data_IF_371592160518
#
_entry.id   IF_371592160518
#
_cell.length_a   1.000
_cell.length_b   1.000
_cell.length_c   1.000
_cell.angle_alpha   90.00
_cell.angle_beta   90.00
_cell.angle_gamma   90.00
#
_symmetry.space_group_name_H-M   'P 1'
#
loop_
_entity.id
_entity.type
_entity.pdbx_description
1 polymer ?
#
# COMPACT_ATOMS: atom_id res chain seq x y z
N UNK A 1 -19.24 13.25 17.82
CA UNK A 1 -17.70 13.16 16.78
C UNK A 1 -18.13 14.01 15.63
N UNK A 2 -16.74 14.93 15.25
CA UNK A 2 -17.16 15.64 13.73
C UNK A 2 -17.75 14.99 12.31
N UNK A 3 -18.25 15.83 11.30
CA UNK A 3 -18.02 14.92 10.21
C UNK A 3 -16.95 14.72 9.45
N UNK A 4 -16.37 14.10 9.11
CA UNK A 4 -15.23 14.03 8.15
C UNK A 4 -14.94 14.06 7.00
N UNK A 5 -14.19 14.70 6.21
CA UNK A 5 -13.42 14.30 4.77
C UNK A 5 -12.30 13.70 5.00
N UNK A 6 -12.63 12.02 4.34
CA UNK A 6 -11.54 11.59 4.29
C UNK A 6 -10.50 11.75 2.94
N UNK A 7 -9.48 12.14 3.01
CA UNK A 7 -8.82 11.99 1.70
C UNK A 7 -7.46 11.23 1.08
N UNK A 8 -7.45 10.83 0.22
CA UNK A 8 -6.09 9.40 -0.40
C UNK A 8 -5.47 10.27 -1.62
N UNK A 9 -4.72 11.37 -1.32
CA UNK A 9 -4.09 11.93 -2.22
C UNK A 9 -2.63 11.06 -2.75
N UNK A 10 -2.70 10.39 -3.49
CA UNK A 10 -1.90 9.43 -4.45
C UNK A 10 -0.74 10.21 -5.39
N UNK A 11 0.06 9.45 -5.64
CA UNK A 11 1.49 9.82 -6.87
C UNK A 11 0.09 10.29 -8.17
N UNK A 12 -0.91 8.88 -8.31
CA UNK A 12 -1.56 9.48 -9.80
C UNK A 12 -3.38 9.88 -9.66
N UNK A 13 -3.49 9.79 -8.56
CA UNK A 13 -4.94 9.49 -8.41
C UNK A 13 -5.43 10.42 -6.71
N UNK A 14 -6.28 10.51 -6.91
CA UNK A 14 -7.25 11.39 -6.32
C UNK A 14 -8.58 10.71 -5.80
N UNK A 15 -8.87 10.32 -4.29
CA UNK A 15 -9.93 9.70 -3.84
C UNK A 15 -10.26 10.50 -2.78
N UNK A 16 -11.95 10.81 -2.20
CA UNK A 16 -12.53 11.61 -1.28
C UNK A 16 -12.97 10.66 -1.04
N UNK A 17 -13.77 10.61 0.92
CA UNK A 17 -15.16 9.84 1.07
C UNK A 17 -15.47 10.91 2.38
N UNK A 18 -16.82 11.01 2.19
CA UNK A 18 -17.50 12.01 3.39
C UNK A 18 -17.90 10.92 4.30
N UNK A 19 -17.61 10.83 5.32
CA UNK A 19 -18.12 10.02 5.94
C UNK A 19 -18.81 10.43 7.38
N UNK A 20 -19.94 9.86 7.79
CA UNK A 20 -20.87 10.54 8.82
C UNK A 20 -20.08 10.06 10.54
N UNK A 21 -20.28 10.56 11.45
CA UNK A 21 -19.86 10.21 12.72
C UNK A 21 -19.52 8.75 13.59
N UNK A 22 -20.38 7.84 12.77
CA UNK A 22 -20.36 6.22 12.90
C UNK A 22 -18.88 5.91 12.22
N UNK A 23 -18.76 6.84 10.84
CA UNK A 23 -17.32 6.38 9.73
C UNK A 23 -18.04 5.62 8.65
N UNK A 24 -19.56 5.63 8.57
CA UNK A 24 -19.91 5.17 7.15
C UNK A 24 -19.62 6.04 6.09
N UNK A 25 -19.61 5.80 5.01
CA UNK A 25 -18.99 6.66 3.89
C UNK A 25 -20.56 6.94 3.22
N UNK A 26 -20.92 8.34 3.42
CA UNK A 26 -21.81 8.61 2.68
C UNK A 26 -21.88 9.09 1.03
N UNK A 27 -20.54 9.64 0.76
CA UNK A 27 -20.57 9.98 -0.53
C UNK A 27 -18.88 9.28 -1.08
N UNK A 28 -18.45 9.05 -2.29
CA UNK A 28 -17.13 9.00 -2.56
C UNK A 28 -16.86 9.53 -3.91
N UNK A 29 -15.77 10.20 -4.21
CA UNK A 29 -15.15 11.00 -5.06
C UNK A 29 -13.76 10.39 -5.66
N UNK A 30 -13.44 9.65 -6.87
CA UNK A 30 -12.29 9.64 -7.65
C UNK A 30 -11.83 10.55 -9.13
N UNK A 31 -10.62 10.75 -8.84
CA UNK A 31 -10.55 11.48 -10.08
C UNK A 31 -8.90 11.01 -10.53
N UNK A 32 -8.47 11.28 -11.68
CA UNK A 32 -6.52 10.84 -12.15
C UNK A 32 -5.99 12.26 -11.71
N UNK A 33 -6.10 12.99 -10.89
CA UNK A 33 -5.54 14.39 -10.15
C UNK A 33 -4.89 14.19 -9.21
N UNK A 34 -3.99 12.99 -9.08
CA UNK A 34 -2.57 12.63 -8.10
C UNK A 34 -1.61 14.00 -8.18
N UNK A 35 -0.62 14.12 -6.82
CA UNK A 35 0.22 14.88 -6.57
C UNK A 35 0.81 15.44 -7.77
N UNK A 36 0.99 14.59 -8.73
CA UNK A 36 2.05 14.71 -10.07
C UNK A 36 1.21 15.40 -10.91
N UNK A 37 0.15 15.41 -10.96
CA UNK A 37 -0.98 16.37 -11.82
C UNK A 37 -1.63 16.77 -11.33
N UNK A 38 -0.93 18.05 -10.04
CA UNK A 38 -1.76 18.72 -9.71
C UNK A 38 -1.06 20.18 -10.84
N UNK A 39 -2.50 21.29 -11.50
CA UNK A 39 -1.74 22.58 -12.32
C UNK A 39 -1.14 23.12 -11.59
N UNK A 40 -0.19 23.71 -11.99
CA UNK A 40 1.11 24.86 -11.04
C UNK A 40 0.96 24.69 -9.97
N UNK A 41 1.20 23.15 -9.41
CA UNK A 41 1.16 23.36 -7.82
C UNK A 41 0.29 23.54 -7.06
N UNK A 42 -1.07 24.14 -7.28
CA UNK A 42 -2.11 25.14 -7.10
C UNK A 42 -3.19 24.12 -6.27
N UNK A 43 -2.48 23.14 -5.33
CA UNK A 43 -3.40 21.72 -4.34
C UNK A 43 -4.34 22.96 -3.63
N UNK A 44 -4.18 23.75 -3.42
CA UNK A 44 -5.16 24.76 -2.46
C UNK A 44 -6.81 24.77 -3.40
N UNK A 45 -6.49 25.48 -4.68
CA UNK A 45 -7.54 25.36 -5.66
C UNK A 45 -8.21 23.81 -6.14
N UNK A 46 -7.32 23.49 -6.29
CA UNK A 46 -7.78 21.55 -6.59
C UNK A 46 -8.67 20.93 -5.71
N UNK A 47 -8.04 21.27 -4.35
CA UNK A 47 -8.77 20.49 -2.99
C UNK A 47 -10.32 21.35 -3.01
N UNK A 48 -10.03 22.58 -3.13
CA UNK A 48 -11.69 23.60 -3.29
C UNK A 48 -12.50 23.11 -4.24
N UNK A 49 -11.96 22.61 -5.39
CA UNK A 49 -12.56 21.95 -6.38
C UNK A 49 -13.17 21.12 -6.34
N UNK A 50 -12.80 20.08 -5.94
CA UNK A 50 -13.37 18.65 -5.81
C UNK A 50 -13.79 18.26 -4.13
N UNK A 51 -13.57 19.52 -2.80
CA UNK A 51 -14.52 19.32 -2.22
C UNK A 51 -14.55 20.46 -1.09
N UNK A 52 -14.81 21.78 -1.26
CA UNK A 52 -15.37 22.76 -0.89
C UNK A 52 -16.91 22.26 -0.38
N UNK A 53 -17.53 21.64 -1.09
CA UNK A 53 -19.12 21.23 -1.67
C UNK A 53 -19.37 20.35 0.62
N UNK A 54 -18.15 19.44 0.02
CA UNK A 54 -18.29 18.74 1.78
C UNK A 54 -17.88 19.79 2.70
N UNK A 55 -17.20 20.47 2.27
CA UNK A 55 -16.09 21.11 3.43
C UNK A 55 -17.60 22.36 3.99
N UNK A 56 -18.52 22.49 3.71
CA UNK A 56 -19.42 23.38 4.02
C UNK A 56 -20.14 23.35 5.38
N UNK A 57 -19.59 21.77 5.30
CA UNK A 57 -20.65 21.10 6.73
C UNK A 57 -20.29 22.03 8.07
N UNK A 58 -20.98 22.48 8.97
CA UNK A 58 -20.74 22.75 10.05
C UNK A 58 -19.32 21.85 10.82
N UNK A 59 -18.34 22.13 11.43
CA UNK A 59 -17.17 21.21 12.24
C UNK A 59 -16.39 20.49 11.55
N UNK A 60 -16.60 20.28 9.56
CA UNK A 60 -16.29 19.76 9.41
C UNK A 60 -14.56 19.55 9.39
N UNK A 61 -14.06 18.33 9.66
CA UNK A 61 -12.71 18.35 9.34
C UNK A 61 -12.06 17.40 8.18
N UNK A 62 -11.36 18.08 7.37
CA UNK A 62 -10.55 17.22 6.20
C UNK A 62 -9.29 16.64 6.93
N UNK A 63 -9.03 14.89 6.86
CA UNK A 63 -7.69 14.55 7.12
C UNK A 63 -7.39 13.87 5.63
N UNK A 64 -5.56 14.37 5.24
CA UNK A 64 -5.54 14.27 3.51
C UNK A 64 -3.81 13.12 4.04
N UNK A 65 -4.05 11.67 3.46
CA UNK A 65 -3.04 10.95 3.84
C UNK A 65 -2.29 10.53 2.35
N UNK A 66 -1.06 10.33 2.34
CA UNK A 66 -0.42 9.76 1.45
C UNK A 66 0.49 11.06 1.04
N UNK A 67 0.17 11.54 -0.98
CA UNK A 67 1.44 12.37 -1.39
C UNK A 67 1.44 13.39 -0.99
N UNK A 68 0.12 13.86 -0.58
CA UNK A 68 -0.16 15.32 -0.31
C UNK A 68 1.19 15.99 0.64
N UNK A 69 1.39 14.88 1.47
CA UNK A 69 2.33 15.41 2.98
C UNK A 69 3.74 15.01 2.27
N UNK A 70 4.23 14.45 1.29
CA UNK A 70 5.20 14.56 1.08
C UNK A 70 6.07 15.79 0.39
N UNK A 71 7.08 16.01 0.10
CA UNK A 71 7.93 16.58 -0.36
C UNK A 71 7.59 18.05 -1.79
N UNK A 72 6.85 17.17 -2.71
CA UNK A 72 6.27 17.19 -4.07
C UNK A 72 4.86 17.44 -3.21
N UNK A 73 4.51 17.43 -2.90
CA UNK A 73 3.00 17.56 -2.16
C UNK A 73 2.06 18.94 -1.45
N UNK A 74 1.35 19.17 -1.11
CA UNK A 74 0.59 20.25 -0.90
C UNK A 74 1.70 20.85 0.26
N UNK A 75 1.70 20.28 1.18
CA UNK A 75 2.74 20.62 2.13
C UNK A 75 3.80 19.77 2.67
N UNK A 76 4.62 19.46 3.18
CA UNK A 76 5.45 18.51 3.76
C UNK A 76 5.15 17.98 5.09
N UNK A 77 4.85 17.36 5.38
CA UNK A 77 4.08 16.59 6.89
C UNK A 77 5.55 15.60 7.14
N UNK A 78 5.73 15.15 8.45
CA UNK A 78 6.68 14.86 9.09
C UNK A 78 6.72 13.15 8.92
N UNK A 79 7.67 12.43 8.90
CA UNK A 79 7.68 11.22 9.60
C UNK A 79 7.51 10.99 11.28
N UNK A 80 6.74 10.35 11.76
CA UNK A 80 6.75 10.03 13.24
C UNK A 80 7.74 8.87 13.49
N UNK A 81 8.69 8.80 14.04
CA UNK A 81 9.25 7.13 14.34
C UNK A 81 9.11 6.07 14.71
N UNK A 82 8.88 4.78 14.50
CA UNK A 82 8.09 3.60 15.05
C UNK A 82 8.94 3.67 16.51
N UNK A 83 8.50 3.21 17.51
CA UNK A 83 7.23 2.61 18.09
C UNK A 83 6.03 3.61 17.89
N UNK A 84 5.28 3.64 16.72
CA UNK A 84 4.07 4.83 16.77
C UNK A 84 2.78 3.48 16.79
N UNK A 85 1.51 4.70 17.35
CA UNK A 85 0.43 4.42 17.21
C UNK A 85 -0.53 5.92 16.33
N UNK A 86 -1.84 5.42 16.59
CA UNK A 86 -2.34 6.65 16.19
C UNK A 86 -2.44 7.87 16.87
N UNK A 87 -2.25 7.63 18.22
CA UNK A 87 -2.09 8.56 18.77
C UNK A 87 -1.23 9.51 18.88
N UNK A 88 0.38 9.37 17.96
CA UNK A 88 1.44 9.74 17.92
C UNK A 88 1.37 10.74 16.33
N UNK A 89 0.25 10.14 15.62
CA UNK A 89 0.12 10.12 14.59
C UNK A 89 -0.66 11.66 14.50
N UNK A 90 -1.93 11.86 15.45
CA UNK A 90 -2.39 12.62 15.43
C UNK A 90 -2.39 14.08 16.11
N UNK A 91 -1.23 13.64 17.27
CA UNK A 91 -0.88 14.82 17.31
C UNK A 91 0.69 15.66 16.47
N UNK A 92 1.08 14.59 15.60
CA UNK A 92 1.71 15.50 14.63
C UNK A 92 1.61 15.88 13.12
N UNK A 93 0.23 16.03 13.13
CA UNK A 93 -0.72 16.01 12.11
C UNK A 93 -0.31 17.80 11.54
N UNK A 94 0.22 17.49 10.16
CA UNK A 94 0.12 19.07 9.38
C UNK A 94 -0.81 19.45 9.19
N UNK A 95 -1.27 20.70 9.82
CA UNK A 95 -2.45 21.71 9.38
C UNK A 95 -1.90 22.71 8.54
N UNK A 96 -2.54 22.36 7.28
CA UNK A 96 -3.09 23.55 6.41
C UNK A 96 -4.04 24.23 6.62
N UNK A 97 -5.03 23.87 7.42
CA UNK A 97 -5.60 25.48 7.73
C UNK A 97 -6.25 24.62 9.67
N UNK A 98 -6.19 25.38 10.43
CA UNK A 98 -6.37 24.87 11.87
C UNK A 98 -7.35 24.29 12.18
N UNK A 99 -7.71 23.43 12.85
CA UNK A 99 -8.44 22.25 13.03
C UNK A 99 -9.51 22.19 12.19
N UNK A 100 -9.13 22.64 10.82
CA UNK A 100 -10.49 22.40 9.95
C UNK A 100 -9.53 21.25 8.65
N UNK A 101 -8.33 21.23 8.49
CA UNK A 101 -7.71 21.04 7.34
C UNK A 101 -6.56 20.13 7.55
N UNK A 102 -5.93 19.28 7.38
CA UNK A 102 -4.48 18.39 7.94
C UNK A 102 -4.13 17.84 7.08
N UNK A 103 -2.99 17.27 6.77
CA UNK A 103 -2.35 16.08 6.39
C UNK A 103 -1.34 15.19 7.44
N UNK A 104 -2.08 13.98 7.39
CA UNK A 104 -1.66 13.05 8.30
C UNK A 104 0.07 12.62 7.99
N UNK A 105 1.01 12.57 8.93
CA UNK A 105 2.50 12.14 9.34
C UNK A 105 2.48 10.81 8.24
N UNK A 106 3.82 10.30 7.91
CA UNK A 106 3.99 9.16 7.70
C UNK A 106 4.82 8.60 8.87
N UNK A 107 5.13 7.09 8.68
CA UNK A 107 5.67 6.69 9.88
C UNK A 107 7.75 6.49 8.99
N UNK A 108 8.29 6.20 10.13
CA UNK A 108 9.48 5.89 9.70
C UNK A 108 10.30 5.12 10.76
N UNK A 109 11.28 4.07 10.13
CA UNK A 109 12.29 3.09 10.71
C UNK A 109 13.69 3.38 10.60
N UNK A 110 13.98 3.71 12.21
CA UNK A 110 15.46 3.66 12.07
C UNK A 110 16.31 2.70 12.88
N UNK A 111 15.59 1.71 13.44
CA UNK A 111 16.24 0.87 14.24
C UNK A 111 17.20 -0.03 13.45
N UNK A 112 17.80 -0.13 11.52
CA UNK A 112 18.43 -0.62 11.35
C UNK A 112 19.61 0.49 10.63
N UNK A 113 20.78 0.31 10.15
CA UNK A 113 21.44 0.62 9.44
C UNK A 113 20.76 2.01 8.70
N UNK A 114 20.00 0.81 7.49
CA UNK A 114 19.44 1.60 6.98
C UNK A 114 18.33 1.98 6.89
N UNK A 115 17.49 3.18 6.84
CA UNK A 115 16.29 3.67 7.64
C UNK A 115 14.80 3.27 6.77
N UNK A 116 13.63 3.02 6.88
CA UNK A 116 12.59 3.02 6.06
C UNK A 116 11.68 3.77 6.47
N UNK A 117 10.99 4.35 5.31
CA UNK A 117 9.64 5.18 5.72
C UNK A 117 8.66 4.63 4.44
N UNK A 118 7.03 4.93 5.33
CA UNK A 118 5.91 4.74 4.92
C UNK A 118 5.28 6.03 5.03
N UNK A 119 3.71 6.37 3.75
CA UNK A 119 3.11 7.34 4.08
C UNK A 119 2.32 7.55 3.05
N UNK A 120 0.88 6.84 3.99
CA UNK A 120 -0.49 6.21 3.57
C UNK A 120 -0.75 5.23 3.94
N UNK A 121 0.53 3.99 4.26
CA UNK A 121 0.07 2.74 4.60
C UNK A 121 0.31 2.66 6.10
N UNK A 122 0.76 3.53 6.74
CA UNK A 122 0.52 3.87 8.47
C UNK A 122 -1.79 3.68 8.71
N UNK A 123 -2.54 5.02 7.70
CA UNK A 123 -3.30 4.82 7.67
C UNK A 123 -3.89 3.79 7.03
N UNK A 124 -3.61 2.71 6.41
CA UNK A 124 -4.37 1.53 6.02
C UNK A 124 -4.16 0.60 6.84
N UNK A 125 -2.95 0.59 7.86
CA UNK A 125 -2.75 -0.79 9.39
C UNK A 125 -3.83 -0.56 10.17
N UNK A 126 -4.06 1.21 10.61
CA UNK A 126 -4.69 1.37 11.79
C UNK A 126 -6.13 1.54 11.23
N UNK A 127 -7.10 1.34 9.86
CA UNK A 127 -7.71 1.32 9.82
C UNK A 127 -8.18 -0.59 9.62
N UNK A 128 -7.56 -0.97 8.99
CA UNK A 128 -7.67 -2.52 8.90
C UNK A 128 -7.77 -3.26 10.70
N UNK A 129 -7.04 -2.55 11.67
CA UNK A 129 -6.92 -3.08 13.27
C UNK A 129 -8.36 -2.46 13.59
N UNK A 130 -8.86 -1.56 13.02
CA UNK A 130 -10.00 -0.88 13.84
C UNK A 130 -11.39 -1.98 12.92
N UNK A 131 -10.92 -2.52 11.99
CA UNK A 131 -12.25 -2.90 11.27
C UNK A 131 -11.67 -4.50 11.70
N UNK A 132 -10.91 -5.09 11.91
CA UNK A 132 -10.59 -6.15 12.40
C UNK A 132 -10.88 -6.84 14.21
N UNK A 133 -10.90 -5.75 14.98
CA UNK A 133 -10.53 -5.53 15.90
C UNK A 133 -9.63 -6.17 16.56
N UNK A 134 -8.52 -5.40 16.04
CA UNK A 134 -6.71 -6.24 16.29
C UNK A 134 -6.25 -5.48 17.34
N UNK A 135 -5.27 -5.77 18.31
CA UNK A 135 -4.11 -4.88 18.62
C UNK A 135 -2.97 -5.41 18.45
N UNK A 136 -2.58 -6.58 17.43
CA UNK A 136 -1.46 -6.93 17.19
C UNK A 136 -1.85 -7.74 16.02
N UNK A 137 -0.61 -7.70 14.96
CA UNK A 137 -0.68 -8.41 13.86
C UNK A 137 0.75 -8.52 12.92
N UNK A 138 0.41 -8.65 12.09
CA UNK A 138 1.79 -9.16 10.81
C UNK A 138 0.80 -8.07 9.57
N UNK A 139 0.95 -7.31 8.93
CA UNK A 139 0.42 -6.48 7.65
C UNK A 139 1.64 -6.38 6.58
N UNK A 140 0.86 -6.56 5.50
CA UNK A 140 1.57 -6.58 4.21
C UNK A 140 0.26 -5.89 3.44
N UNK A 141 1.36 -4.77 2.51
CA UNK A 141 0.32 -3.70 1.64
C UNK A 141 1.07 -3.96 0.33
N UNK A 142 0.73 -5.07 0.09
CA UNK A 142 0.75 -4.88 -1.70
C UNK A 142 0.99 -3.45 -2.43
N UNK A 143 2.11 -2.72 -2.92
CA UNK A 143 2.23 -1.87 -4.45
C UNK A 143 3.02 -2.02 -5.18
N UNK A 144 3.42 -0.67 -5.27
CA UNK A 144 4.93 -0.66 -6.19
C UNK A 144 5.95 -0.73 -5.28
N UNK A 145 6.09 -0.04 -3.66
CA UNK A 145 6.46 -0.48 -2.67
C UNK A 145 6.09 -0.72 -1.99
N UNK A 146 5.84 -2.63 -1.31
CA UNK A 146 4.99 -3.17 -0.56
C UNK A 146 5.61 -3.01 0.20
N UNK A 147 4.94 -2.84 1.40
CA UNK A 147 5.43 -2.87 2.69
C UNK A 147 4.63 -4.02 3.69
N UNK A 148 6.16 -4.58 4.77
CA UNK A 148 5.54 -5.19 5.62
C UNK A 148 5.73 -4.81 7.21
N UNK A 149 4.69 -4.61 7.98
CA UNK A 149 4.63 -4.15 9.00
C UNK A 149 4.14 -4.99 10.41
N UNK A 150 5.35 -4.81 11.43
CA UNK A 150 4.74 -5.40 12.85
C UNK A 150 3.91 -4.45 13.84
N UNK A 151 2.56 -5.37 14.21
CA UNK A 151 2.18 -3.70 15.06
C UNK A 151 1.83 -4.55 16.14
N UNK A 152 2.51 -4.61 17.17
CA UNK A 152 2.27 -4.47 18.91
C UNK A 152 1.21 -3.79 19.97
N UNK A 153 0.72 -3.49 20.26
CA UNK A 153 -0.42 -3.40 21.15
C UNK A 153 -0.75 -1.64 20.69
N UNK A 154 -1.34 -2.15 19.86
CA UNK A 154 -1.64 -0.97 18.76
C UNK A 154 -0.56 -0.37 17.97
N UNK A 155 0.22 -0.33 18.18
CA UNK A 155 1.07 0.54 17.30
C UNK A 155 2.26 -0.41 16.37
N UNK A 156 2.78 0.24 15.29
CA UNK A 156 3.93 0.01 14.85
C UNK A 156 5.20 -0.31 14.79
N UNK A 157 5.45 -1.41 15.16
CA UNK A 157 7.05 -0.95 15.80
C UNK A 157 8.31 -1.47 14.93
N UNK A 158 7.66 -1.73 14.04
CA UNK A 158 8.83 -1.83 12.43
C UNK A 158 8.52 -2.22 11.57
N UNK A 159 8.75 -1.34 10.13
CA UNK A 159 7.95 -2.13 9.07
C UNK A 159 9.47 -2.46 8.26
N UNK A 160 8.88 -3.23 6.87
CA UNK A 160 10.34 -3.22 6.15
C UNK A 160 9.73 -2.86 4.34
N UNK A 161 10.41 -2.40 3.50
CA UNK A 161 9.97 -2.14 1.91
C UNK A 161 10.27 -2.92 1.58
N UNK A 162 9.73 -3.42 -0.02
CA UNK A 162 10.47 -4.01 -0.93
C UNK A 162 10.01 -3.47 -2.41
N UNK A 163 10.45 -3.71 -3.39
CA UNK A 163 10.35 -2.68 -4.30
C UNK A 163 9.68 -3.44 -5.61
N UNK A 164 8.47 -4.51 -4.73
CA UNK A 164 8.28 -5.59 -6.07
C UNK A 164 7.44 -5.12 -7.08
N UNK A 165 6.45 -4.31 -6.82
CA UNK A 165 5.66 -3.91 -8.01
C UNK A 165 6.51 -3.03 -8.78
N UNK A 166 7.69 -2.21 -8.45
CA UNK A 166 8.22 -1.55 -9.29
C UNK A 166 9.31 -2.53 -10.26
N UNK A 167 10.17 -3.38 -9.58
CA UNK A 167 10.74 -3.93 -9.85
C UNK A 167 10.21 -4.70 -11.30
N UNK A 168 8.84 -5.66 -10.74
CA UNK A 168 7.86 -5.76 -11.67
C UNK A 168 7.83 -5.03 -12.49
N UNK A 169 7.70 -3.71 -12.89
CA UNK A 169 7.30 -2.70 -13.79
C UNK A 169 8.81 -3.01 -15.00
N UNK A 170 9.64 -2.77 -14.40
CA UNK A 170 11.05 -2.37 -15.08
C UNK A 170 11.29 -3.58 -15.53
N UNK A 171 11.10 -5.09 -15.24
CA UNK A 171 11.34 -6.13 -16.19
C UNK A 171 10.17 -6.26 -17.16
N UNK A 172 9.13 -6.02 -16.84
CA UNK A 172 7.67 -6.06 -18.06
C UNK A 172 8.26 -5.11 -18.81
N UNK A 173 8.49 -3.89 -18.40
CA UNK A 173 8.86 -2.78 -19.55
C UNK A 173 9.95 -2.57 -20.59
N UNK A 174 11.07 -2.56 -19.24
CA UNK A 174 12.54 -1.79 -19.41
C UNK A 174 13.06 -2.80 -19.63
N UNK A 175 13.53 -4.49 -19.71
CA UNK A 175 14.63 -4.99 -19.63
C UNK A 175 14.09 -6.29 -20.86
N UNK A 176 15.38 -7.29 -20.78
CA UNK A 176 15.13 -8.25 -21.95
C UNK A 176 13.72 -9.05 -22.10
N UNK A 177 13.04 -8.85 -20.42
CA UNK A 177 12.30 -9.68 -19.88
C UNK A 177 10.90 -9.57 -21.20
N UNK A 178 10.38 -7.89 -21.45
CA UNK A 178 9.76 -7.24 -21.99
C UNK A 178 9.22 -8.19 -23.30
N UNK A 179 10.38 -8.33 -24.16
CA UNK A 179 10.27 -9.20 -25.75
C UNK A 179 9.51 -10.65 -25.13
N UNK A 180 9.33 -11.34 -24.15
CA UNK A 180 8.86 -12.59 -24.10
C UNK A 180 7.76 -12.50 -23.00
N UNK A 181 7.27 -11.29 -22.51
CA UNK A 181 5.94 -11.67 -21.31
C UNK A 181 4.87 -10.27 -22.25
N UNK A 182 3.56 -10.86 -21.96
CA UNK A 182 2.37 -9.91 -21.64
C UNK A 182 2.34 -9.15 -20.41
N UNK A 183 2.19 -8.15 -20.07
CA UNK A 183 2.39 -7.59 -18.75
C UNK A 183 1.06 -7.06 -18.35
N UNK A 184 -0.01 -7.26 -19.39
CA UNK A 184 -1.71 -7.39 -19.36
C UNK A 184 -2.74 -8.32 -19.01
N UNK A 185 -1.69 -9.38 -19.11
CA UNK A 185 -2.21 -10.72 -19.69
C UNK A 185 -2.91 -10.83 -18.10
N UNK A 186 -4.02 -11.99 -17.99
CA UNK A 186 -4.93 -12.60 -16.51
C UNK A 186 -3.70 -13.40 -15.90
N UNK A 187 -3.83 -13.34 -14.86
CA UNK A 187 -3.50 -14.59 -13.91
C UNK A 187 -3.28 -16.00 -14.26
N UNK A 188 -2.28 -16.42 -14.53
CA UNK A 188 -1.96 -17.61 -14.19
C UNK A 188 -1.54 -18.42 -13.35
N UNK A 189 -2.37 -19.10 -12.45
CA UNK A 189 -2.38 -19.39 -10.71
C UNK A 189 -1.16 -20.17 -11.09
N UNK A 190 -1.37 -21.28 -12.12
CA UNK A 190 -0.16 -22.32 -11.85
C UNK A 190 1.19 -21.79 -12.18
N UNK A 191 1.72 -21.01 -13.18
CA UNK A 191 2.86 -20.59 -13.16
C UNK A 191 3.10 -19.26 -12.67
N UNK A 192 2.31 -18.23 -12.10
CA UNK A 192 2.54 -17.67 -11.03
C UNK A 192 3.54 -18.87 -9.39
N UNK A 193 2.51 -19.91 -9.18
CA UNK A 193 2.95 -20.18 -7.77
C UNK A 193 4.64 -21.49 -8.21
N UNK A 194 4.56 -21.92 -9.51
CA UNK A 194 5.83 -21.84 -10.08
C UNK A 194 7.01 -20.85 -9.66
N UNK A 195 6.86 -19.64 -10.05
CA UNK A 195 7.86 -18.65 -9.42
C UNK A 195 8.22 -18.08 -8.28
N UNK A 196 6.90 -18.25 -7.49
CA UNK A 196 7.28 -18.65 -6.00
C UNK A 196 7.67 -19.37 -5.69
N UNK A 197 7.54 -20.72 -6.03
CA UNK A 197 8.15 -21.79 -5.51
C UNK A 197 9.94 -21.75 -6.18
N UNK A 198 10.48 -20.90 -7.04
CA UNK A 198 11.51 -21.20 -7.40
C UNK A 198 12.17 -19.91 -7.04
N UNK A 199 12.22 -18.65 -6.31
CA UNK A 199 12.35 -18.26 -5.24
C UNK A 199 12.73 -18.75 -4.18
N UNK A 200 11.80 -19.92 -3.56
CA UNK A 200 12.31 -20.58 -2.65
C UNK A 200 13.36 -21.34 -2.68
N UNK A 201 14.08 -21.83 -3.61
CA UNK A 201 15.16 -22.04 -4.09
C UNK A 201 16.83 -21.64 -3.79
N UNK A 202 16.91 -20.53 -3.34
CA UNK A 202 17.58 -19.45 -2.71
C UNK A 202 18.77 -19.15 -3.71
N UNK A 203 18.54 -19.19 -4.88
CA UNK A 203 19.76 -18.85 -6.26
C UNK A 203 19.99 -17.21 -6.28
N UNK A 204 18.47 -16.72 -5.91
CA UNK A 204 19.07 -15.23 -5.56
C UNK A 204 18.18 -14.61 -7.08
N UNK A 205 17.87 -13.58 -6.54
CA UNK A 205 16.47 -12.68 -7.81
C UNK A 205 17.07 -12.35 -9.47
N UNK A 206 18.52 -12.33 -9.48
CA UNK A 206 19.17 -11.64 -10.82
C UNK A 206 19.20 -13.28 -11.16
N UNK A 207 19.80 -14.22 -10.63
CA UNK A 207 19.29 -15.41 -11.83
C UNK A 207 18.81 -15.69 -12.08
N UNK A 208 17.62 -15.88 -10.79
CA UNK A 208 15.85 -16.41 -10.98
C UNK A 208 15.39 -15.56 -12.28
N UNK A 209 15.43 -14.46 -12.01
CA UNK A 209 15.05 -13.39 -13.42
C UNK A 209 14.94 -13.58 -15.09
N UNK A 210 16.36 -14.15 -14.86
CA UNK A 210 16.96 -14.53 -16.23
C UNK A 210 16.33 -15.58 -16.77
N UNK A 211 15.55 -16.64 -16.00
CA UNK A 211 15.40 -18.20 -16.15
C UNK A 211 13.91 -17.89 -16.67
N UNK A 212 13.19 -16.63 -15.97
CA UNK A 212 11.61 -16.40 -17.19
C UNK A 212 12.09 -16.22 -18.66
N UNK A 213 13.61 -15.69 -18.77
CA UNK A 213 13.69 -15.62 -20.69
C UNK A 213 14.02 -16.97 -21.28
N UNK A 214 14.53 -17.44 -20.07
CA UNK A 214 15.10 -18.67 -20.63
C UNK A 214 13.63 -20.04 -20.95
N UNK A 215 12.82 -19.94 -19.90
CA UNK A 215 11.64 -20.87 -20.10
C UNK A 215 10.64 -20.32 -21.42
N UNK A 216 10.86 -18.95 -21.48
CA UNK A 216 10.12 -18.74 -22.92
C UNK A 216 10.85 -19.07 -23.91
N UNK A 217 12.25 -18.79 -24.00
CA UNK A 217 12.89 -19.38 -25.52
C UNK A 217 12.85 -21.41 -25.72
N UNK A 218 12.76 -21.76 -24.77
CA UNK A 218 12.36 -23.09 -24.52
C UNK A 218 11.17 -23.53 -25.33
N UNK A 219 10.24 -23.02 -25.02
CA UNK A 219 8.63 -22.59 -25.23
C UNK A 219 7.92 -23.09 -23.81
N UNK A 220 9.12 -23.26 -22.49
CA UNK A 220 7.88 -23.70 -21.38
C UNK A 220 6.93 -23.02 -20.90
N UNK A 221 7.14 -21.27 -20.99
CA UNK A 221 6.06 -20.55 -20.28
C UNK A 221 5.75 -20.06 -22.27
N UNK A 222 4.12 -19.70 -22.26
CA UNK A 222 3.75 -18.60 -22.65
C UNK A 222 4.27 -17.36 -22.06
N UNK A 223 3.68 -16.40 -23.19
CA UNK A 223 3.88 -14.53 -23.12
C UNK A 223 2.97 -14.42 -22.03
N UNK A 224 1.92 -14.62 -21.69
CA UNK A 224 0.58 -14.91 -20.65
C UNK A 224 1.37 -15.69 -19.53
N UNK A 225 1.54 -16.58 -19.68
CA UNK A 225 2.66 -17.26 -18.15
C UNK A 225 3.61 -16.59 -17.63
N UNK A 226 4.48 -16.44 -18.44
CA UNK A 226 5.95 -15.69 -17.99
C UNK A 226 5.44 -14.38 -17.24
N UNK A 227 4.91 -13.94 -17.07
CA UNK A 227 4.25 -12.46 -16.31
C UNK A 227 3.80 -12.93 -15.49
N UNK A 228 2.94 -13.82 -15.28
CA UNK A 228 2.44 -14.54 -14.50
C UNK A 228 3.40 -15.63 -13.04
N UNK A 229 4.99 -16.32 -13.87
CA UNK A 229 5.85 -16.02 -13.28
C UNK A 229 6.67 -15.63 -12.88
N UNK A 230 6.59 -13.99 -13.78
CA UNK A 230 7.19 -13.05 -13.29
C UNK A 230 7.16 -12.77 -11.81
N UNK A 231 5.82 -12.36 -12.01
CA UNK A 231 5.20 -11.79 -10.99
C UNK A 231 5.61 -12.74 -9.18
N UNK A 232 5.05 -14.11 -9.55
CA UNK A 232 5.01 -15.48 -8.24
C UNK A 232 6.51 -15.22 -8.17
N UNK A 233 7.65 -15.30 -8.79
CA UNK A 233 9.00 -15.10 -8.53
C UNK A 233 9.32 -13.62 -7.40
N UNK A 234 8.75 -12.79 -7.91
CA UNK A 234 9.55 -11.17 -7.27
C UNK A 234 8.70 -11.54 -5.35
N UNK A 235 7.03 -11.64 -5.49
CA UNK A 235 6.64 -12.28 -4.70
C UNK A 235 6.65 -12.81 -3.83
N UNK A 236 8.04 -14.04 -4.17
CA UNK A 236 8.47 -15.11 -3.32
C UNK A 236 9.78 -14.83 -2.63
N UNK A 237 10.49 -13.86 -3.51
CA UNK A 237 11.65 -13.63 -3.02
C UNK A 237 11.37 -12.08 -2.04
N UNK A 238 10.32 -11.27 -1.75
CA UNK A 238 9.82 -10.68 -0.79
C UNK A 238 9.48 -11.81 0.31
N UNK A 239 8.44 -12.76 0.33
CA UNK A 239 7.92 -14.18 1.26
C UNK A 239 9.24 -14.62 1.77
N UNK A 240 10.91 -14.80 1.10
CA UNK A 240 11.64 -15.35 1.38
C UNK A 240 12.34 -14.98 3.09
N UNK A 241 12.39 -13.92 3.03
CA UNK A 241 12.74 -13.63 4.28
C UNK A 241 11.96 -13.44 5.56
N UNK A 242 10.26 -13.65 5.60
CA UNK A 242 9.82 -13.88 6.64
C UNK A 242 9.66 -15.00 6.98
N UNK A 243 10.05 -15.21 8.37
CA UNK A 243 9.77 -16.18 9.22
C UNK A 243 8.57 -16.77 9.30
N UNK A 244 7.12 -16.92 8.18
CA UNK A 244 6.41 -17.43 8.28
C UNK A 244 6.19 -19.13 8.69
N UNK A 245 5.01 -19.17 9.94
CA UNK A 245 4.74 -20.68 9.48
C UNK A 245 3.04 -20.82 9.11
N UNK A 246 2.73 -22.35 9.06
CA UNK A 246 1.43 -22.92 9.68
C UNK A 246 0.61 -21.91 10.72
N UNK A 247 0.57 -21.61 11.66
CA UNK A 247 0.56 -20.96 12.51
C UNK A 247 0.42 -19.52 12.39
N UNK A 248 1.26 -18.77 11.60
CA UNK A 248 1.18 -17.35 11.16
C UNK A 248 -0.24 -16.87 10.95
N UNK A 249 -0.49 -15.67 11.17
CA UNK A 249 -1.92 -14.74 10.27
C UNK A 249 -1.28 -13.80 9.58
N UNK A 250 -1.29 -13.22 8.29
CA UNK A 250 -0.91 -12.06 7.46
C UNK A 250 -2.31 -11.29 7.21
N UNK A 251 -2.38 -10.35 7.41
CA UNK A 251 -3.37 -9.02 7.21
C UNK A 251 -2.11 -8.39 6.16
N UNK A 252 -3.07 -8.71 4.66
CA UNK A 252 -3.01 -8.17 3.93
C UNK A 252 -3.93 -7.21 3.09
N UNK A 253 -3.44 -5.96 2.62
CA UNK A 253 -3.93 -4.55 2.50
C UNK A 253 -4.07 -3.88 1.45
N UNK A 254 -4.96 -4.39 0.09
CA UNK A 254 -4.64 -3.38 -1.15
C UNK A 254 -5.63 -3.84 -1.65
N UNK A 255 -5.60 -3.30 -3.43
CA UNK A 255 -6.62 -3.83 -4.60
C UNK A 255 -6.68 -5.22 -4.54
N UNK A 256 -7.94 -5.82 -4.71
CA UNK A 256 -8.91 -7.21 -5.40
C UNK A 256 -7.34 -8.16 -5.90
N UNK A 257 -6.59 -7.59 -6.91
CA UNK A 257 -6.04 -8.17 -7.27
C UNK A 257 -4.70 -8.45 -7.47
N UNK A 258 -4.19 -7.68 -6.15
CA UNK A 258 -3.05 -7.88 -5.46
C UNK A 258 -3.26 -8.64 -4.05
N UNK A 259 -4.32 -8.41 -3.15
CA UNK A 259 -4.44 -8.66 -2.33
C UNK A 259 -4.57 -10.52 -2.58
N UNK A 260 -5.11 -11.16 -4.15
CA UNK A 260 -5.59 -12.76 -4.08
C UNK A 260 -4.00 -13.55 -4.64
N UNK A 261 -3.22 -12.19 -5.19
CA UNK A 261 -2.11 -13.21 -5.31
C UNK A 261 -0.97 -13.22 -4.52
N UNK A 262 -1.07 -12.15 -3.34
CA UNK A 262 -0.32 -12.88 -2.23
C UNK A 262 -0.71 -13.61 -1.23
N UNK A 263 -2.28 -13.79 -1.11
CA UNK A 263 -2.95 -14.71 -0.46
C UNK A 263 -2.92 -16.18 -1.42
N UNK A 264 -2.54 -16.00 -2.38
CA UNK A 264 -2.06 -17.62 -3.24
C UNK A 264 -0.55 -18.13 -2.56
N UNK A 265 -0.20 -17.21 -2.70
CA UNK A 265 1.53 -17.21 -2.09
C UNK A 265 1.64 -17.52 -0.49
N UNK A 266 0.82 -17.07 0.36
CA UNK A 266 0.78 -17.07 1.61
C UNK A 266 0.11 -18.54 1.81
N UNK A 267 -0.97 -19.04 1.30
CA UNK A 267 -1.87 -20.12 1.17
C UNK A 267 -0.56 -21.05 1.03
N UNK A 268 0.47 -21.03 0.22
CA UNK A 268 1.42 -22.36 -0.43
C UNK A 268 2.34 -22.76 0.69
N UNK A 269 2.35 -21.57 1.79
CA UNK A 269 3.29 -21.95 3.13
C UNK A 269 1.93 -22.35 4.04
N UNK A 270 0.89 -22.57 4.15
CA UNK A 270 -0.57 -22.78 5.21
C UNK A 270 -0.52 -21.45 6.12
N UNK A 271 -0.21 -20.35 5.60
CA UNK A 271 -0.56 -19.12 6.55
C UNK A 271 -2.25 -18.57 6.25
N UNK A 272 -2.36 -18.25 7.29
CA UNK A 272 -3.77 -17.85 7.92
C UNK A 272 -3.77 -16.29 6.92
N UNK A 273 -4.55 -15.74 5.94
CA UNK A 273 -4.83 -14.73 5.56
C UNK A 273 -6.07 -13.76 5.93
N UNK A 274 -6.33 -12.69 5.67
CA UNK A 274 -7.23 -11.47 6.28
C UNK A 274 -6.96 -10.26 4.64
N UNK A 275 -7.72 -10.07 4.51
CA UNK A 275 -8.16 -9.40 3.06
C UNK A 275 -8.98 -7.97 3.67
N UNK A 276 -7.91 -6.61 3.15
CA UNK A 276 -9.10 -5.61 3.27
C UNK A 276 -8.27 -4.47 2.05
N UNK A 277 -9.48 -3.67 1.68
CA UNK A 277 -9.17 -3.02 0.79
C UNK A 277 -9.52 -1.62 0.87
N UNK A 278 -9.98 -0.75 -0.12
CA UNK A 278 -10.08 0.94 0.21
C UNK A 278 -10.61 1.52 1.54
N UNK A 279 -11.54 0.76 2.33
CA UNK A 279 -12.22 0.94 3.03
C UNK A 279 -10.90 0.54 4.46
N UNK A 280 -10.03 0.04 4.51
CA UNK A 280 -9.05 0.25 5.64
C UNK A 280 -8.46 1.47 5.51
N UNK A 281 -8.48 2.59 4.18
CA UNK A 281 -8.19 3.97 4.42
C UNK A 281 -8.89 4.71 4.72
N UNK A 282 -10.00 4.59 5.05
CA UNK A 282 -11.67 5.23 5.70
C UNK A 282 -11.53 4.99 6.79
N UNK A 283 -11.87 4.28 7.40
CA UNK A 283 -11.38 3.46 8.53
C UNK A 283 -10.07 4.09 9.37
N UNK A 284 -9.05 3.88 8.66
CA UNK A 284 -8.33 4.82 9.12
C UNK A 284 -7.76 6.23 9.53
N UNK A 285 -8.22 7.04 8.46
CA UNK A 285 -8.57 8.72 8.27
C UNK A 285 -9.69 8.76 9.90
N UNK A 286 -10.95 7.74 9.93
CA UNK A 286 -11.58 8.02 11.13
C UNK A 286 -11.15 7.76 12.16
N UNK A 287 -9.84 7.09 12.36
CA UNK A 287 -9.49 5.93 13.66
C UNK A 287 -8.38 7.57 14.21
N UNK A 288 -7.80 8.69 13.30
CA UNK A 288 -7.04 10.08 13.13
C UNK A 288 -8.09 11.04 13.37
N UNK A 289 -9.31 11.26 13.43
CA UNK A 289 -10.39 12.96 13.74
C UNK A 289 -11.24 12.19 14.67
#
# INVERSE_FOLDING_TARGET
>A
MRPLVAVDWGTSSLRGARLDEAGRVLEEKSAPLGVLNVPNGDFARLFAEQFSGWMKQEGALCLISRMAGSRQGWAEAPYVACPAGREELARNLRWIERDRIALVPGLSDSQSDVPDVMRGEEVQIFGAMRLAGLADGLFVLPGTHSKWAAVRGGRVTGFRTFMTGEVFGLFARHSILARTLDANAPLDERAFLQGVARAAGGKGLLHNAFGVRALGLFDRLSPTQSASYLSGLLIGEELAPQKLSSSSEVIVIGSPALTARYALALGEKGVKVRTFGAEATWAGLRALA
#
